data_IF_106831973999
#
_entry.id   IF_106831973999
#
_cell.length_a   1.000
_cell.length_b   1.000
_cell.length_c   1.000
_cell.angle_alpha   90.00
_cell.angle_beta   90.00
_cell.angle_gamma   90.00
#
_symmetry.space_group_name_H-M   'P 1'
#
loop_
_entity.id
_entity.type
_entity.pdbx_description
1 polymer ?
#
# COMPACT_ATOMS: atom_id res chain seq x y z
N UNK A 1 17.33 6.10 -20.06
CA UNK A 1 17.52 4.98 -20.38
C UNK A 1 17.15 3.81 -19.41
N UNK A 2 17.82 4.24 -18.30
CA UNK A 2 18.53 3.22 -16.81
C UNK A 2 16.73 3.08 -15.91
N UNK A 3 15.63 3.74 -16.54
CA UNK A 3 14.68 3.98 -15.53
C UNK A 3 13.43 2.80 -16.23
N UNK A 4 13.81 2.84 -16.93
CA UNK A 4 12.54 2.05 -18.10
C UNK A 4 13.41 0.25 -17.86
N UNK A 5 14.89 0.28 -18.27
CA UNK A 5 15.48 -0.92 -18.11
C UNK A 5 14.78 -1.29 -16.58
N UNK A 6 15.25 -0.82 -15.68
CA UNK A 6 14.50 -1.10 -13.97
C UNK A 6 13.31 -1.31 -13.81
N UNK A 7 12.58 -0.66 -14.33
CA UNK A 7 11.01 -0.61 -14.43
C UNK A 7 10.32 -1.67 -14.66
N UNK A 8 11.44 -2.71 -15.74
CA UNK A 8 11.35 -3.69 -16.51
C UNK A 8 11.24 -4.70 -15.80
N UNK A 9 12.57 -4.90 -15.18
CA UNK A 9 13.16 -5.37 -13.94
C UNK A 9 12.18 -5.63 -12.41
N UNK A 10 11.87 -4.25 -12.19
CA UNK A 10 10.94 -4.39 -10.87
C UNK A 10 9.58 -5.03 -10.87
N UNK A 11 8.90 -4.52 -12.35
CA UNK A 11 7.54 -5.52 -12.44
C UNK A 11 7.91 -6.83 -12.50
N UNK A 12 8.90 -7.71 -13.18
CA UNK A 12 9.28 -8.85 -13.10
C UNK A 12 9.53 -9.47 -11.61
N UNK A 13 10.71 -9.36 -11.28
CA UNK A 13 10.96 -9.04 -9.74
C UNK A 13 9.84 -9.24 -8.39
N UNK A 14 9.13 -8.40 -8.60
CA UNK A 14 8.65 -7.96 -7.69
C UNK A 14 6.80 -8.47 -7.72
N UNK A 15 6.62 -8.80 -9.02
CA UNK A 15 5.77 -9.57 -9.27
C UNK A 15 6.11 -10.80 -8.98
N UNK A 16 6.64 -12.08 -9.52
CA UNK A 16 7.17 -12.84 -8.98
C UNK A 16 7.27 -13.23 -7.32
N UNK A 17 7.53 -11.96 -6.85
CA UNK A 17 7.78 -12.13 -4.90
C UNK A 17 6.24 -12.06 -4.77
N UNK A 18 5.27 -11.45 -5.90
CA UNK A 18 4.01 -10.97 -4.88
C UNK A 18 3.11 -12.70 -5.79
N UNK A 19 3.74 -13.46 -6.21
CA UNK A 19 2.77 -15.07 -5.96
C UNK A 19 3.11 -15.87 -5.43
N UNK A 20 4.49 -15.32 -4.32
CA UNK A 20 4.95 -16.30 -3.55
C UNK A 20 3.83 -16.07 -2.48
N UNK A 21 3.56 -17.82 -2.02
CA UNK A 21 2.17 -17.86 -1.03
C UNK A 21 2.23 -17.18 0.36
N UNK A 22 3.95 -16.74 0.75
CA UNK A 22 4.23 -16.92 1.63
C UNK A 22 4.11 -15.22 1.93
N UNK A 23 4.01 -14.34 0.87
CA UNK A 23 4.26 -13.06 1.00
C UNK A 23 2.93 -12.21 0.68
N UNK A 24 2.30 -11.01 1.47
CA UNK A 24 1.09 -10.65 1.68
C UNK A 24 1.64 -9.63 0.31
N UNK A 25 0.82 -9.86 -1.13
CA UNK A 25 0.60 -8.80 -1.69
C UNK A 25 0.46 -7.04 -1.22
N UNK A 26 -0.22 -7.03 -0.69
CA UNK A 26 -0.43 -5.50 0.38
C UNK A 26 0.53 -5.15 1.19
N UNK A 27 1.29 -6.51 1.61
CA UNK A 27 2.41 -5.89 2.37
C UNK A 27 4.02 -5.64 1.35
N UNK A 28 3.43 -6.10 0.34
CA UNK A 28 4.90 -6.02 -0.39
C UNK A 28 4.45 -5.16 -1.40
N UNK A 29 3.45 -4.58 -1.26
CA UNK A 29 3.12 -3.15 -2.22
C UNK A 29 3.39 -1.92 -1.37
N UNK A 30 2.77 -1.77 0.38
CA UNK A 30 3.76 -1.21 1.24
C UNK A 30 4.70 -0.87 1.59
N UNK A 31 5.79 -1.90 1.17
CA UNK A 31 7.14 -2.12 1.40
C UNK A 31 7.26 -1.13 0.21
N UNK A 32 7.30 -1.52 -0.95
CA UNK A 32 7.67 -0.78 -2.31
C UNK A 32 7.43 0.35 -2.69
N UNK A 33 6.33 0.78 -2.11
CA UNK A 33 5.82 2.12 -1.38
C UNK A 33 6.56 3.08 -1.13
N UNK A 34 6.57 2.88 0.50
CA UNK A 34 7.62 3.28 1.45
C UNK A 34 9.44 3.57 0.73
N UNK A 35 9.50 2.05 0.07
CA UNK A 35 11.21 2.43 -0.42
C UNK A 35 11.28 3.81 -1.51
N UNK A 36 10.38 3.66 -2.27
CA UNK A 36 10.14 4.68 -3.55
C UNK A 36 10.06 6.17 -2.70
N UNK A 37 9.41 6.13 -1.77
CA UNK A 37 8.59 7.59 -1.26
C UNK A 37 10.42 7.98 -0.47
N UNK A 38 11.21 7.27 0.45
CA UNK A 38 12.33 7.34 0.72
C UNK A 38 13.28 7.72 -0.19
N UNK A 39 13.27 6.58 -1.55
CA UNK A 39 14.43 7.08 -2.41
C UNK A 39 14.11 8.50 -2.62
N UNK A 40 12.98 8.76 -3.17
CA UNK A 40 12.56 10.22 -3.40
C UNK A 40 12.89 11.44 -2.75
N UNK A 41 12.83 11.36 -1.36
CA UNK A 41 13.45 12.30 -0.19
C UNK A 41 15.08 12.44 -0.53
N UNK A 42 15.89 11.32 -0.67
CA UNK A 42 17.28 11.39 -0.82
C UNK A 42 17.55 11.72 -2.30
N UNK A 43 16.71 11.65 -3.48
CA UNK A 43 17.20 12.22 -4.77
C UNK A 43 17.58 13.73 -4.94
N UNK A 44 17.28 14.82 -4.15
CA UNK A 44 17.75 16.14 -3.92
C UNK A 44 19.71 16.00 -4.15
N UNK A 45 19.83 14.80 -2.98
CA UNK A 45 20.72 15.00 -2.36
C UNK A 45 22.45 14.43 -3.48
N UNK A 46 21.58 13.59 -4.13
CA UNK A 46 22.31 12.63 -5.53
C UNK A 46 22.58 13.52 -6.69
N UNK A 47 22.71 14.39 -6.34
CA UNK A 47 22.85 15.38 -7.73
C UNK A 47 24.19 15.91 -7.64
N UNK A 48 25.12 15.30 -7.12
CA UNK A 48 26.12 15.96 -7.18
C UNK A 48 27.17 14.97 -8.40
N UNK A 49 26.61 13.91 -8.72
CA UNK A 49 27.77 13.40 -9.74
C UNK A 49 26.33 12.12 -10.91
N UNK A 50 26.53 12.35 -12.05
CA UNK A 50 25.73 11.31 -12.92
C UNK A 50 26.00 10.17 -12.72
N UNK A 51 26.85 9.55 -11.88
CA UNK A 51 26.88 7.90 -11.47
C UNK A 51 25.75 7.91 -10.68
N UNK A 52 25.76 8.88 -9.24
CA UNK A 52 24.85 8.71 -8.42
C UNK A 52 23.29 8.87 -8.80
N UNK A 53 23.57 10.20 -9.99
CA UNK A 53 21.86 10.37 -10.37
C UNK A 53 21.49 9.16 -11.20
N UNK A 54 22.39 8.10 -11.88
CA UNK A 54 22.34 6.83 -12.63
C UNK A 54 21.87 5.51 -11.56
N UNK A 55 22.38 5.63 -10.65
CA UNK A 55 22.05 4.80 -9.52
C UNK A 55 20.30 5.17 -8.80
N UNK A 56 20.75 6.00 -8.17
CA UNK A 56 18.98 7.08 -7.84
C UNK A 56 18.27 6.60 -9.17
N UNK A 57 18.21 6.67 -10.01
CA UNK A 57 17.66 6.56 -11.30
C UNK A 57 16.74 5.00 -11.29
N UNK A 58 17.51 4.36 -11.40
CA UNK A 58 17.77 2.91 -11.31
C UNK A 58 17.10 2.24 -10.38
N UNK A 59 16.95 2.46 -9.16
CA UNK A 59 16.66 2.23 -8.07
C UNK A 59 15.09 2.81 -8.10
N UNK A 60 14.92 3.84 -7.94
CA UNK A 60 13.47 4.60 -8.46
C UNK A 60 12.61 4.13 -9.55
N UNK A 61 13.48 3.94 -10.73
CA UNK A 61 12.68 2.75 -11.76
C UNK A 61 12.34 2.03 -11.39
N UNK A 62 13.07 0.95 -10.46
CA UNK A 62 12.93 -0.45 -10.38
C UNK A 62 11.77 -0.68 -9.06
N UNK A 63 11.37 0.39 -8.06
CA UNK A 63 10.23 0.52 -6.96
C UNK A 63 9.01 0.56 -7.37
N UNK A 64 9.02 1.94 -8.91
CA UNK A 64 8.15 2.47 -9.12
C UNK A 64 7.79 1.31 -10.34
N UNK A 65 8.05 0.49 -10.80
CA UNK A 65 7.74 -0.89 -11.66
C UNK A 65 7.04 -1.60 -10.71
N UNK A 66 7.60 -1.89 -9.44
CA UNK A 66 7.08 -2.90 -8.81
C UNK A 66 5.62 -2.34 -8.17
N UNK A 67 5.43 -1.23 -7.70
CA UNK A 67 4.14 -0.94 -7.13
C UNK A 67 2.94 -0.69 -8.35
N UNK A 68 3.49 -0.16 -9.69
CA UNK A 68 2.42 -0.20 -10.86
C UNK A 68 2.12 -1.58 -11.06
N UNK A 69 3.28 -2.53 -11.11
CA UNK A 69 2.79 -3.92 -11.25
C UNK A 69 1.81 -4.38 -10.41
N UNK A 70 2.44 -3.99 -8.86
CA UNK A 70 1.08 -4.78 -7.69
C UNK A 70 -0.02 -3.82 -7.83
N UNK A 71 -0.55 -2.79 -8.56
CA UNK A 71 -1.53 -1.72 -8.30
C UNK A 71 -2.38 -2.88 -9.51
N UNK A 72 -2.07 -3.48 -10.63
CA UNK A 72 -3.45 -4.13 -11.33
C UNK A 72 -3.53 -5.90 -10.31
N UNK A 73 -2.83 -6.26 -9.80
CA UNK A 73 -2.84 -7.61 -9.03
C UNK A 73 -4.16 -7.08 -7.71
N UNK A 74 -3.44 -5.98 -6.78
CA UNK A 74 -4.65 -5.53 -5.92
C UNK A 74 -5.82 -5.30 -6.43
N UNK A 75 -5.77 -4.87 -7.45
CA UNK A 75 -6.79 -4.34 -8.52
C UNK A 75 -8.09 -6.05 -8.18
N UNK A 76 -7.31 -6.70 -9.15
CA UNK A 76 -7.85 -7.88 -9.60
C UNK A 76 -8.79 -8.35 -7.87
N UNK A 77 -7.78 -8.87 -7.13
CA UNK A 77 -7.87 -9.00 -5.20
C UNK A 77 -8.80 -8.33 -4.81
N UNK A 78 -9.36 -7.05 -5.02
CA UNK A 78 -10.11 -6.27 -4.79
C UNK A 78 -11.92 -6.36 -5.31
N UNK A 79 -11.75 -6.52 -6.71
CA UNK A 79 -13.26 -6.30 -7.31
C UNK A 79 -13.12 -7.60 -8.44
N UNK A 80 -12.32 -8.28 -8.33
CA UNK A 80 -12.41 -9.34 -9.01
C UNK A 80 -11.82 -9.19 -10.72
N UNK A 81 -11.75 -10.28 -11.51
CA UNK A 81 -10.87 -10.16 -12.71
C UNK A 81 -11.96 -9.58 -13.74
N UNK A 82 -13.55 -9.90 -13.06
CA UNK A 82 -14.39 -9.19 -14.58
C UNK A 82 -14.40 -7.80 -14.46
N UNK A 83 -14.22 -7.64 -13.43
CA UNK A 83 -14.72 -5.56 -13.25
C UNK A 83 -12.79 -4.71 -13.23
N UNK A 84 -11.90 -5.55 -13.47
CA UNK A 84 -10.70 -5.07 -13.53
C UNK A 84 -10.22 -4.04 -14.60
N UNK A 85 -10.73 -4.18 -15.74
CA UNK A 85 -10.85 -3.10 -16.98
C UNK A 85 -11.43 -1.87 -16.17
N UNK A 86 -12.71 -2.14 -15.95
CA UNK A 86 -13.77 -0.44 -15.77
C UNK A 86 -13.07 -0.03 -14.09
N UNK A 87 -12.31 -0.56 -13.15
CA UNK A 87 -11.96 -0.57 -11.49
C UNK A 87 -10.57 0.39 -12.31
N UNK A 88 -9.04 -0.13 -13.32
CA UNK A 88 -7.92 0.93 -13.60
C UNK A 88 -8.51 1.99 -14.68
N UNK A 89 -9.74 1.70 -15.64
CA UNK A 89 -9.40 3.08 -16.29
C UNK A 89 -10.26 4.04 -15.26
N UNK A 90 -10.48 4.08 -14.17
CA UNK A 90 -11.32 4.79 -13.13
C UNK A 90 -10.14 5.10 -12.65
N UNK A 91 -9.14 4.24 -12.01
CA UNK A 91 -8.04 4.77 -11.44
C UNK A 91 -7.01 5.42 -12.54
N UNK A 92 -6.84 5.36 -13.88
CA UNK A 92 -5.97 6.15 -14.49
C UNK A 92 -6.41 7.42 -14.96
N UNK A 93 -7.68 7.46 -14.70
CA UNK A 93 -8.45 8.49 -14.97
C UNK A 93 -8.04 9.74 -13.70
N UNK A 94 -8.13 8.99 -13.04
CA UNK A 94 -7.86 9.98 -11.68
C UNK A 94 -6.86 10.21 -11.41
N UNK A 95 -5.65 9.08 -11.58
CA UNK A 95 -4.59 9.70 -11.58
C UNK A 95 -4.00 10.05 -12.90
N UNK A 96 -4.54 10.51 -13.97
CA UNK A 96 -4.35 11.17 -15.11
C UNK A 96 -4.32 12.75 -14.63
N UNK A 97 -5.78 12.81 -14.03
CA UNK A 97 -6.14 14.34 -13.51
C UNK A 97 -5.31 14.94 -12.46
N UNK A 98 -4.90 14.25 -11.46
CA UNK A 98 -3.65 14.54 -10.46
C UNK A 98 -2.75 14.79 -11.30
N UNK A 99 -1.81 13.83 -12.32
CA UNK A 99 -0.61 14.18 -12.73
C UNK A 99 -0.52 15.78 -13.65
N UNK A 100 -2.07 15.59 -14.33
CA UNK A 100 -1.72 17.07 -14.90
C UNK A 100 -2.12 18.08 -13.69
N UNK A 101 -2.89 18.07 -12.83
CA UNK A 101 -2.96 19.28 -11.80
C UNK A 101 -0.87 19.61 -10.75
N UNK A 102 -0.37 18.04 -10.78
CA UNK A 102 0.60 18.02 -9.62
C UNK A 102 1.67 18.49 -10.21
N UNK A 103 1.69 18.75 -11.99
CA UNK A 103 3.30 19.24 -12.30
C UNK A 103 3.25 20.46 -12.55
N UNK A 104 2.27 21.70 -12.65
CA UNK A 104 2.05 22.90 -12.46
C UNK A 104 1.95 23.26 -10.78
N UNK A 105 1.27 22.65 -10.23
CA UNK A 105 2.08 22.68 -8.31
C UNK A 105 3.35 22.90 -8.65
N UNK A 106 4.39 21.74 -8.64
CA UNK A 106 5.24 21.44 -8.37
C UNK A 106 6.11 22.60 -9.27
N UNK A 107 5.67 23.15 -10.47
CA UNK A 107 6.12 24.07 -10.92
C UNK A 107 6.49 25.42 -10.38
N UNK A 108 5.02 25.46 -9.77
CA UNK A 108 4.99 26.86 -9.08
C UNK A 108 5.40 26.64 -7.65
N UNK A 109 5.64 25.92 -7.51
CA UNK A 109 6.81 25.24 -5.56
C UNK A 109 8.20 25.73 -5.84
N UNK A 110 8.47 24.60 -7.10
CA UNK A 110 9.86 25.53 -7.41
C UNK A 110 10.27 26.90 -7.56
N UNK A 111 9.29 27.69 -8.60
CA UNK A 111 9.55 28.89 -8.75
C UNK A 111 9.60 30.01 -7.33
N UNK A 112 8.10 29.35 -6.21
CA UNK A 112 8.41 29.91 -5.04
C UNK A 112 9.34 29.64 -4.25
N UNK A 113 10.13 28.79 -4.22
CA UNK A 113 11.41 28.33 -3.69
C UNK A 113 12.77 28.63 -4.17
N UNK A 114 12.60 29.66 -5.30
CA UNK A 114 13.84 29.95 -6.20
C UNK A 114 14.80 30.54 -5.63
N UNK A 115 14.43 31.61 -4.41
CA UNK A 115 15.42 32.42 -3.83
C UNK A 115 16.17 31.61 -2.59
N UNK A 116 16.15 30.38 -2.65
CA UNK A 116 16.43 29.56 -1.29
C UNK A 116 18.23 28.70 -2.34
N UNK A 117 18.73 28.09 -1.63
CA UNK A 117 20.33 27.83 -2.00
C UNK A 117 19.93 26.33 -2.98
N UNK A 118 18.73 25.80 -2.71
CA UNK A 118 18.16 24.33 -2.79
C UNK A 118 16.84 24.71 -3.69
N UNK A 119 16.59 25.32 -4.39
CA UNK A 119 14.84 25.05 -4.60
C UNK A 119 13.80 24.19 -5.10
N UNK A 120 15.23 22.97 -5.55
CA UNK A 120 14.31 21.74 -5.91
C UNK A 120 14.47 20.74 -4.37
N UNK A 121 15.02 21.15 -3.28
CA UNK A 121 14.47 20.35 -2.18
C UNK A 121 13.33 20.15 -0.93
N UNK A 122 12.88 21.27 -0.86
CA UNK A 122 11.71 21.58 -0.86
C UNK A 122 10.43 20.32 -1.31
N UNK A 123 10.07 20.59 -2.96
CA UNK A 123 9.09 20.05 -3.60
C UNK A 123 9.35 18.52 -3.43
N UNK A 124 10.87 17.83 -3.37
CA UNK A 124 10.93 16.56 -3.44
C UNK A 124 10.91 15.89 -1.95
N UNK A 125 11.40 16.59 -0.56
CA UNK A 125 10.83 16.36 0.60
C UNK A 125 9.22 16.27 0.50
N UNK A 126 8.17 16.91 0.15
CA UNK A 126 7.37 17.20 0.42
C UNK A 126 6.02 15.98 -0.40
N UNK A 127 6.72 15.33 -1.60
CA UNK A 127 6.63 14.54 -2.40
C UNK A 127 6.67 13.25 -1.57
N UNK A 128 8.27 12.91 -1.74
CA UNK A 128 8.89 11.83 -1.10
C UNK A 128 8.09 11.46 0.42
N UNK A 129 7.86 12.56 1.02
CA UNK A 129 7.02 12.85 2.48
C UNK A 129 5.90 12.37 2.35
N UNK A 130 4.79 12.31 1.58
CA UNK A 130 3.50 12.49 1.06
C UNK A 130 3.53 11.18 0.84
N UNK A 131 4.38 10.27 0.01
CA UNK A 131 3.77 9.02 -0.46
C UNK A 131 4.40 8.30 0.65
N UNK A 132 5.52 8.93 1.50
CA UNK A 132 5.88 8.01 2.66
C UNK A 132 5.05 7.25 3.79
N UNK A 133 4.25 8.71 3.49
CA UNK A 133 3.18 9.04 4.83
C UNK A 133 1.81 7.87 3.98
N UNK A 134 1.70 7.86 2.82
CA UNK A 134 0.95 7.52 2.64
C UNK A 134 0.71 5.29 2.54
N UNK A 135 2.44 5.32 2.58
CA UNK A 135 2.52 3.86 2.45
C UNK A 135 2.40 3.45 3.92
N UNK A 136 2.88 4.73 5.00
CA UNK A 136 2.25 4.48 6.29
C UNK A 136 1.29 4.14 7.04
N UNK A 137 -0.10 4.81 6.08
CA UNK A 137 -0.96 4.56 6.35
C UNK A 137 -1.55 3.54 5.78
N UNK A 138 -1.10 3.54 4.97
CA UNK A 138 -1.72 1.79 3.91
C UNK A 138 -1.21 0.61 4.88
N UNK A 139 0.19 0.77 5.75
CA UNK A 139 0.62 -0.48 6.33
C UNK A 139 -0.01 -0.31 7.65
N UNK A 140 -0.96 0.79 8.64
CA UNK A 140 -1.71 0.81 9.28
C UNK A 140 -3.08 -0.04 9.18
N UNK A 141 -4.04 -0.35 7.84
CA UNK A 141 -5.18 -0.11 7.66
C UNK A 141 -5.17 -1.65 7.81
N UNK A 142 -4.13 -2.78 7.21
CA UNK A 142 -4.67 -4.49 7.35
C UNK A 142 -3.94 -4.86 8.71
N UNK A 143 -3.35 -4.05 9.77
CA UNK A 143 -3.35 -4.12 10.99
C UNK A 143 -4.62 -4.23 11.58
N UNK A 144 -5.30 -2.73 11.70
CA UNK A 144 -6.51 -2.46 12.11
C UNK A 144 -7.81 -3.28 11.83
N UNK A 145 -7.59 -3.70 10.16
CA UNK A 145 -8.75 -4.67 9.88
C UNK A 145 -8.24 -6.22 11.05
N UNK A 146 -7.41 -6.56 10.69
CA UNK A 146 -6.68 -8.04 11.44
C UNK A 146 -7.22 -7.91 12.92
N UNK A 147 -6.78 -6.90 13.64
CA UNK A 147 -7.45 -6.47 15.00
C UNK A 147 -8.82 -6.00 14.56
N UNK A 148 -9.89 -6.19 13.74
CA UNK A 148 -11.39 -6.00 14.13
C UNK A 148 -11.79 -7.25 13.65
N UNK A 149 -11.25 -8.42 12.53
CA UNK A 149 -11.67 -9.67 12.01
C UNK A 149 -11.21 -10.59 14.17
N UNK A 150 -10.19 -10.14 14.41
CA UNK A 150 -10.05 -11.08 15.62
C UNK A 150 -11.17 -10.64 16.60
N UNK A 151 -11.34 -9.36 17.31
CA UNK A 151 -12.27 -8.88 17.81
C UNK A 151 -13.34 -9.55 17.67
N UNK A 152 -13.88 -9.53 16.40
CA UNK A 152 -15.68 -10.21 16.01
C UNK A 152 -15.11 -11.78 16.34
N UNK A 153 -14.15 -12.17 15.84
CA UNK A 153 -14.39 -13.75 16.35
C UNK A 153 -14.51 -14.08 17.91
N UNK A 154 -13.86 -13.37 18.50
CA UNK A 154 -13.64 -13.45 20.07
C UNK A 154 -14.86 -13.37 20.75
N UNK A 155 -15.57 -11.89 20.30
CA UNK A 155 -17.08 -12.03 20.17
C UNK A 155 -18.03 -12.87 19.91
N UNK A 156 -18.25 -13.57 18.81
CA UNK A 156 -19.15 -15.05 18.27
C UNK A 156 -18.29 -15.39 19.28
N UNK A 157 -17.06 -16.28 19.29
CA UNK A 157 -16.86 -17.46 20.72
C UNK A 157 -17.37 -17.22 21.72
N UNK A 158 -17.28 -16.40 21.94
CA UNK A 158 -17.60 -15.52 23.55
C UNK A 158 -19.39 -16.05 23.81
N UNK A 159 -19.85 -15.64 22.56
CA UNK A 159 -21.60 -15.48 22.72
C UNK A 159 -22.07 -16.83 22.47
N UNK A 160 -21.06 -18.19 21.73
CA UNK A 160 -21.65 -19.47 21.32
C UNK A 160 -21.43 -20.03 22.77
N UNK A 161 -20.28 -19.61 23.56
CA UNK A 161 -20.49 -20.34 24.95
C UNK A 161 -20.89 -20.07 25.93
N UNK A 162 -21.52 -18.79 25.64
CA UNK A 162 -23.11 -18.40 26.64
C UNK A 162 -24.19 -19.13 26.47
N UNK A 163 -24.73 -19.35 24.93
CA UNK A 163 -25.74 -20.06 24.92
C UNK A 163 -25.29 -21.48 25.14
N UNK A 164 -24.34 -22.34 24.91
CA UNK A 164 -24.03 -23.85 25.13
C UNK A 164 -23.78 -23.70 26.78
N UNK A 165 -23.68 -22.95 27.37
CA UNK A 165 -23.65 -22.99 28.90
C UNK A 165 -25.86 -23.17 29.50
N UNK A 166 -26.10 -22.09 28.63
CA UNK A 166 -27.66 -22.05 29.03
C UNK A 166 -28.29 -23.14 28.62
N UNK A 167 -28.24 -23.85 27.02
CA UNK A 167 -28.43 -24.94 26.72
C UNK A 167 -28.53 -26.11 27.67
N UNK A 168 -27.13 -26.36 28.69
CA UNK A 168 -26.83 -27.48 29.50
C UNK A 168 -27.91 -26.82 30.48
N UNK A 169 -27.87 -25.87 31.25
CA UNK A 169 -28.56 -26.06 32.17
C UNK A 169 -29.76 -25.81 31.84
N UNK A 170 -30.39 -25.57 30.91
CA UNK A 170 -31.59 -26.06 30.88
C UNK A 170 -32.18 -27.00 30.62
N UNK A 171 -31.51 -28.12 29.94
CA UNK A 171 -31.43 -29.86 29.49
C UNK A 171 -30.83 -30.35 30.79
N UNK A 172 -30.46 -29.57 32.02
CA UNK A 172 -30.12 -30.77 33.15
C UNK A 172 -31.54 -30.32 34.21
N UNK A 173 -32.18 -29.46 34.00
CA UNK A 173 -33.53 -29.23 34.87
C UNK A 173 -34.88 -30.67 34.54
N UNK A 174 -34.80 -30.93 33.56
CA UNK A 174 -36.05 -31.79 32.99
C UNK A 174 -36.11 -33.52 34.35
N UNK A 175 -35.09 -33.82 34.03
CA UNK A 175 -34.43 -35.02 34.88
C UNK A 175 -34.82 -35.12 36.10
N UNK A 176 -34.47 -34.07 37.33
CA UNK A 176 -35.06 -34.14 38.42
C UNK A 176 -36.49 -34.09 39.00
N UNK A 177 -37.19 -33.73 38.17
CA UNK A 177 -39.00 -33.99 38.66
C UNK A 177 -39.38 -35.17 38.13
N UNK A 178 -39.20 -35.84 37.82
CA UNK A 178 -39.58 -37.23 37.46
C UNK A 178 -38.80 -38.47 38.29
N UNK A 179 -38.53 -38.42 38.89
CA UNK A 179 -38.07 -39.00 40.49
C UNK A 179 -38.44 -38.97 41.57
N UNK A 180 -39.85 -37.95 41.79
CA UNK A 180 -40.50 -38.25 43.37
C UNK A 180 -42.43 -38.49 42.84
#
# INVERSE_FOLDING_TARGET
>A
MSIGISNCFGRVIIGFLADRSWINRLTLYNTTLIIAGISTMFAPFCNSSVATHMIYASLFGFFSGGYVGLTSIIIVDLVGVDKLSDAFGVLLLFQGIAVAIGTPVVGSMRDAFSEFDRPYLWPYLIFGGSILLSGLILFAIPILKRQKERQQKLSKHQLQMGVLSFSKQDLSAPEQQQQI
#
